data_IF_856523162628
#
_entry.id   IF_856523162628
#
_cell.length_a   1.000
_cell.length_b   1.000
_cell.length_c   1.000
_cell.angle_alpha   90.00
_cell.angle_beta   90.00
_cell.angle_gamma   90.00
#
_symmetry.space_group_name_H-M   'P 1'
#
loop_
_entity.id
_entity.type
_entity.pdbx_description
1 polymer ?
#
# COMPACT_ATOMS: atom_id res chain seq x y z
N UNK A 1 -8.01 16.18 -15.76
CA UNK A 1 -6.77 16.76 -16.07
C UNK A 1 -5.98 15.58 -16.50
N UNK A 2 -5.21 15.14 -17.76
CA UNK A 2 -4.48 14.45 -18.03
C UNK A 2 -3.09 13.82 -17.39
N UNK A 3 -3.17 12.91 -16.23
CA UNK A 3 -2.00 12.57 -15.29
C UNK A 3 -0.65 11.73 -16.67
N UNK A 4 -1.12 11.29 -17.16
CA UNK A 4 -0.12 10.49 -17.85
C UNK A 4 0.85 11.88 -17.88
N UNK A 5 2.41 11.46 -17.27
CA UNK A 5 3.70 12.31 -17.23
C UNK A 5 3.62 12.53 -19.11
N UNK A 6 3.78 13.84 -19.61
CA UNK A 6 4.57 13.87 -21.00
C UNK A 6 5.25 13.66 -21.25
N UNK A 7 5.21 11.95 -22.20
CA UNK A 7 7.25 11.45 -22.48
C UNK A 7 7.65 12.27 -23.28
N UNK A 8 8.43 12.93 -22.83
CA UNK A 8 9.22 13.80 -24.15
C UNK A 8 10.05 12.79 -25.22
N UNK A 9 10.60 11.97 -24.46
CA UNK A 9 11.14 10.77 -25.48
C UNK A 9 10.18 10.83 -26.80
N UNK A 10 10.99 10.53 -27.65
CA UNK A 10 10.67 10.07 -29.62
C UNK A 10 9.82 8.41 -29.05
N UNK A 11 9.32 7.98 -29.92
CA UNK A 11 9.02 6.64 -29.74
C UNK A 11 10.13 5.86 -30.46
N UNK A 12 10.99 6.36 -31.46
CA UNK A 12 12.70 5.99 -31.77
C UNK A 12 13.63 6.10 -30.16
N UNK A 13 13.75 7.30 -29.66
CA UNK A 13 14.35 7.27 -29.22
C UNK A 13 14.42 6.18 -27.40
N UNK A 14 12.85 6.12 -27.11
CA UNK A 14 12.07 4.98 -26.28
C UNK A 14 13.06 3.57 -26.36
N UNK A 15 12.46 3.02 -27.80
CA UNK A 15 13.02 1.71 -28.57
C UNK A 15 14.62 2.11 -28.45
N UNK A 16 15.27 2.95 -28.42
CA UNK A 16 16.74 2.70 -28.24
C UNK A 16 17.35 2.71 -26.81
N UNK A 17 16.65 3.28 -25.99
CA UNK A 17 16.84 3.26 -24.38
C UNK A 17 16.28 2.34 -24.00
N UNK A 18 15.52 1.36 -24.12
CA UNK A 18 15.19 0.06 -24.07
C UNK A 18 15.87 -0.82 -24.28
N UNK A 19 16.14 -0.96 -25.74
CA UNK A 19 17.40 -1.77 -25.94
C UNK A 19 18.62 -1.97 -25.07
N UNK A 20 19.19 -0.45 -24.97
CA UNK A 20 20.32 -0.44 -24.11
C UNK A 20 20.28 -0.73 -22.70
N UNK A 21 18.87 -0.36 -22.07
CA UNK A 21 18.83 -0.83 -20.55
C UNK A 21 19.04 -3.05 -20.87
N UNK A 22 18.23 -3.38 -21.63
CA UNK A 22 17.82 -4.60 -22.15
C UNK A 22 19.37 -5.02 -22.15
N UNK A 23 20.37 -4.63 -22.99
CA UNK A 23 21.29 -5.10 -23.08
C UNK A 23 22.45 -5.01 -21.88
N UNK A 24 21.87 -3.92 -21.35
CA UNK A 24 22.88 -3.69 -19.27
C UNK A 24 22.18 -4.63 -18.60
N UNK A 25 21.00 -4.88 -18.53
CA UNK A 25 20.62 -6.40 -18.17
C UNK A 25 21.04 -7.71 -18.36
N UNK A 26 21.40 -7.92 -19.53
CA UNK A 26 22.56 -9.01 -20.22
C UNK A 26 23.40 -9.27 -19.99
N UNK A 27 24.23 -7.90 -19.57
CA UNK A 27 25.55 -8.13 -18.82
C UNK A 27 25.48 -8.11 -17.84
N UNK A 28 24.63 -7.67 -16.89
CA UNK A 28 24.15 -8.16 -15.57
C UNK A 28 24.39 -9.70 -14.89
N UNK A 29 23.31 -10.20 -15.44
CA UNK A 29 23.17 -11.72 -15.93
C UNK A 29 23.99 -12.28 -15.71
N UNK A 30 24.99 -12.25 -16.87
CA UNK A 30 26.25 -12.96 -17.51
C UNK A 30 27.34 -12.88 -16.78
N UNK A 31 27.44 -11.57 -15.82
CA UNK A 31 28.59 -11.33 -15.02
C UNK A 31 29.74 -11.01 -15.79
N UNK A 32 29.15 -10.30 -16.98
CA UNK A 32 30.30 -10.05 -17.79
C UNK A 32 30.46 -8.74 -17.84
N UNK A 33 31.34 -7.71 -18.27
CA UNK A 33 31.63 -6.40 -18.70
C UNK A 33 32.06 -5.47 -17.02
N UNK A 34 31.03 -4.61 -17.10
CA UNK A 34 31.44 -3.53 -15.63
C UNK A 34 30.62 -4.17 -14.71
N UNK A 35 30.14 -5.15 -14.61
CA UNK A 35 29.84 -6.75 -13.25
C UNK A 35 30.86 -7.15 -12.85
N UNK A 36 31.58 -7.42 -13.80
CA UNK A 36 32.61 -8.78 -13.53
C UNK A 36 33.23 -8.64 -11.83
N UNK A 37 33.88 -7.79 -11.59
CA UNK A 37 33.98 -7.51 -10.34
C UNK A 37 32.99 -6.61 -8.89
N UNK A 38 31.90 -7.26 -9.73
CA UNK A 38 30.41 -6.23 -8.50
C UNK A 38 30.48 -7.57 -7.27
N UNK A 39 30.65 -9.18 -7.47
CA UNK A 39 30.61 -9.33 -6.40
C UNK A 39 31.68 -8.79 -5.16
N UNK A 40 32.94 -9.38 -5.98
CA UNK A 40 34.00 -8.59 -5.37
C UNK A 40 34.19 -7.55 -4.41
N UNK A 41 33.29 -6.60 -4.83
CA UNK A 41 33.30 -5.33 -4.61
C UNK A 41 32.34 -4.67 -3.50
N UNK A 42 31.21 -5.85 -3.80
CA UNK A 42 30.22 -5.07 -2.82
C UNK A 42 30.59 -4.79 -1.90
N UNK A 43 31.49 -5.35 -0.90
CA UNK A 43 31.82 -5.19 0.53
C UNK A 43 32.64 -3.49 0.44
N UNK A 44 32.91 -3.20 -0.52
CA UNK A 44 33.77 -1.88 -0.42
C UNK A 44 32.81 -0.94 -0.68
N UNK A 45 31.70 -1.59 -1.65
CA UNK A 45 30.50 -0.36 -1.91
C UNK A 45 29.89 -0.44 -0.72
N UNK A 46 29.17 -1.52 -0.38
CA UNK A 46 28.64 -1.40 0.80
C UNK A 46 29.52 -0.30 2.62
N UNK A 47 30.71 -0.06 2.14
CA UNK A 47 31.54 0.00 2.88
C UNK A 47 31.63 1.99 2.72
N UNK A 48 31.63 1.73 1.50
CA UNK A 48 31.88 3.56 0.51
C UNK A 48 30.43 4.06 0.93
N UNK A 49 29.27 3.62 0.66
CA UNK A 49 28.11 4.13 -0.01
C UNK A 49 27.07 4.26 1.00
N UNK A 50 27.08 3.00 2.11
CA UNK A 50 26.58 2.61 3.00
C UNK A 50 25.50 1.70 2.67
N UNK A 51 24.13 1.92 3.22
CA UNK A 51 22.99 1.14 2.79
C UNK A 51 22.06 1.87 1.24
N UNK A 52 22.32 2.84 1.08
CA UNK A 52 21.99 3.63 0.17
C UNK A 52 21.48 3.31 -1.13
N UNK A 53 21.09 2.86 -1.29
CA UNK A 53 20.74 2.06 -3.35
C UNK A 53 21.20 3.25 -4.35
N UNK A 54 20.35 4.35 -3.84
CA UNK A 54 20.37 5.10 -4.38
C UNK A 54 21.65 5.78 -4.95
N UNK A 55 22.74 5.73 -4.36
CA UNK A 55 23.93 6.48 -4.18
C UNK A 55 24.92 5.60 -5.44
N UNK A 56 24.43 4.19 -5.19
CA UNK A 56 25.20 3.13 -5.77
C UNK A 56 25.04 3.16 -7.48
N UNK A 57 23.83 3.19 -7.60
CA UNK A 57 23.24 3.03 -8.95
C UNK A 57 23.87 4.90 -9.53
N UNK A 58 23.62 5.78 -8.88
CA UNK A 58 24.42 7.10 -9.32
C UNK A 58 25.48 7.07 -9.51
N UNK A 59 26.38 6.59 -9.17
CA UNK A 59 27.81 6.13 -9.29
C UNK A 59 28.19 5.27 -10.20
N UNK A 60 27.21 4.18 -10.50
CA UNK A 60 27.39 3.49 -12.12
C UNK A 60 27.05 3.96 -12.60
N UNK A 61 26.01 5.20 -12.81
CA UNK A 61 25.96 6.20 -14.24
C UNK A 61 26.78 6.48 -14.76
N UNK A 62 27.89 6.63 -14.44
CA UNK A 62 29.15 7.61 -14.84
C UNK A 62 29.37 6.72 -15.98
N UNK A 63 29.26 5.24 -16.08
CA UNK A 63 29.51 4.18 -16.97
C UNK A 63 28.39 4.20 -18.04
N UNK A 64 29.38 4.48 -19.25
CA UNK A 64 28.36 5.11 -20.45
C UNK A 64 27.61 3.36 -21.10
N UNK A 65 28.11 2.48 -20.68
CA UNK A 65 26.89 0.94 -21.17
C UNK A 65 25.78 0.72 -19.78
N UNK A 66 26.07 1.17 -18.52
CA UNK A 66 25.15 0.97 -17.62
C UNK A 66 24.37 2.08 -17.52
N UNK A 67 24.40 3.47 -17.91
CA UNK A 67 24.20 4.55 -17.71
C UNK A 67 22.10 4.60 -17.45
N UNK A 68 21.86 3.69 -18.51
CA UNK A 68 20.17 4.12 -18.63
C UNK A 68 19.55 2.94 -17.61
N UNK A 69 20.28 1.82 -17.59
CA UNK A 69 19.84 1.05 -16.51
C UNK A 69 20.09 1.48 -15.33
N UNK A 70 21.06 2.38 -14.72
CA UNK A 70 21.25 3.23 -13.81
C UNK A 70 20.15 4.23 -13.34
N UNK A 71 20.22 5.08 -14.30
CA UNK A 71 18.90 5.96 -14.40
C UNK A 71 17.21 5.22 -14.46
N UNK A 72 16.97 4.18 -14.98
CA UNK A 72 16.18 3.40 -14.44
C UNK A 72 15.75 3.07 -13.26
N UNK A 73 16.51 1.97 -12.70
CA UNK A 73 16.94 1.90 -11.67
C UNK A 73 16.46 2.77 -10.63
N UNK A 74 17.07 3.77 -10.50
CA UNK A 74 17.29 5.47 -9.60
C UNK A 74 15.75 5.62 -9.54
N UNK A 75 14.89 5.54 -10.80
CA UNK A 75 14.12 5.72 -10.49
C UNK A 75 12.70 5.33 -10.50
N UNK A 76 12.95 3.62 -10.45
CA UNK A 76 12.20 2.43 -9.85
C UNK A 76 12.66 3.11 -8.56
N UNK A 77 13.72 3.23 -7.84
CA UNK A 77 14.18 3.12 -6.08
C UNK A 77 12.96 4.65 -5.69
N UNK A 78 13.19 5.98 -6.68
CA UNK A 78 12.16 6.70 -6.33
C UNK A 78 10.60 6.75 -6.02
N UNK A 79 10.19 5.51 -6.61
CA UNK A 79 8.81 5.05 -6.17
C UNK A 79 8.37 4.84 -4.87
N UNK A 80 8.00 5.46 -4.13
CA UNK A 80 6.98 4.98 -2.87
C UNK A 80 5.98 4.15 -2.32
N UNK A 81 6.58 2.53 -2.40
CA UNK A 81 6.19 1.64 -2.38
C UNK A 81 4.43 1.98 -1.68
N UNK A 82 4.76 2.70 -0.15
CA UNK A 82 3.97 2.60 0.43
C UNK A 82 2.91 4.06 0.72
N UNK A 83 2.13 4.24 0.14
CA UNK A 83 0.69 4.93 0.42
C UNK A 83 0.58 5.83 1.85
N UNK A 84 1.12 5.22 2.46
CA UNK A 84 0.89 5.96 4.22
C UNK A 84 1.98 6.91 5.00
N UNK A 85 3.26 6.44 3.51
CA UNK A 85 3.84 7.71 3.66
C UNK A 85 3.20 9.06 3.16
N UNK A 86 2.28 9.02 2.63
CA UNK A 86 1.60 10.12 2.26
C UNK A 86 0.30 10.58 3.54
N UNK A 87 0.22 9.91 4.44
CA UNK A 87 -1.15 9.85 5.20
C UNK A 87 -0.84 11.02 6.14
N UNK A 88 0.30 11.69 6.74
CA UNK A 88 0.75 12.59 7.63
C UNK A 88 0.11 14.00 6.99
N UNK A 89 0.46 14.09 5.29
CA UNK A 89 0.38 14.69 4.59
C UNK A 89 -1.24 15.25 4.43
N UNK A 90 -2.00 13.96 4.29
CA UNK A 90 -3.06 13.94 4.16
C UNK A 90 -3.84 14.10 5.28
N UNK A 91 -3.73 13.97 6.84
CA UNK A 91 -4.41 14.22 7.90
C UNK A 91 -4.23 15.78 8.30
N UNK A 92 -3.12 16.65 7.94
CA UNK A 92 -2.70 17.79 7.84
C UNK A 92 -3.72 18.62 7.01
N UNK A 93 -3.65 17.86 5.72
CA UNK A 93 -4.78 18.64 4.72
C UNK A 93 -5.78 18.70 4.97
N UNK A 94 -6.56 17.35 5.65
CA UNK A 94 -7.68 17.21 6.08
C UNK A 94 -8.17 18.48 7.00
N UNK A 95 -7.23 18.72 8.21
CA UNK A 95 -7.05 19.96 8.99
C UNK A 95 -7.43 21.50 8.88
N UNK A 96 -6.45 21.24 7.50
CA UNK A 96 -6.63 22.75 6.73
C UNK A 96 -7.78 22.26 5.87
N UNK A 97 -8.11 21.77 5.31
CA UNK A 97 -9.61 21.50 4.51
C UNK A 97 -10.59 21.57 4.78
N UNK A 98 -11.17 21.17 5.78
CA UNK A 98 -11.99 20.87 6.97
C UNK A 98 -12.71 21.87 7.29
N UNK A 99 -12.01 22.26 8.35
CA UNK A 99 -12.09 22.96 9.39
C UNK A 99 -12.61 24.63 8.87
N UNK A 100 -13.66 25.39 9.11
CA UNK A 100 -13.93 26.32 8.38
C UNK A 100 -13.75 27.35 9.16
N UNK A 101 -12.84 27.53 10.40
CA UNK A 101 -11.67 29.07 10.86
C UNK A 101 -10.59 28.49 10.23
N UNK A 102 -10.23 27.29 9.48
CA UNK A 102 -8.59 27.10 9.39
C UNK A 102 -8.71 26.90 7.54
N UNK A 103 -9.96 27.12 7.32
CA UNK A 103 -10.01 26.52 5.46
C UNK A 103 -9.03 27.50 4.70
N UNK A 104 -7.90 26.86 4.02
CA UNK A 104 -7.67 27.60 3.01
C UNK A 104 -7.85 26.75 1.76
N UNK A 105 -7.66 27.79 0.19
CA UNK A 105 -8.09 27.79 -0.85
C UNK A 105 -7.26 26.31 -1.03
N UNK A 106 -7.57 25.73 -2.21
CA UNK A 106 -6.64 24.46 -2.74
C UNK A 106 -5.27 25.19 -3.50
N UNK A 107 -5.69 26.16 -4.29
CA UNK A 107 -4.31 26.47 -4.77
C UNK A 107 -2.83 27.21 -3.89
N UNK A 108 -3.85 27.48 -2.86
CA UNK A 108 -2.74 27.81 -1.69
C UNK A 108 -2.31 26.75 -0.71
N UNK A 109 -3.16 25.70 -0.67
CA UNK A 109 -2.74 24.62 -0.01
C UNK A 109 -1.42 23.67 -0.63
N UNK A 110 -1.92 23.67 -1.91
CA UNK A 110 -1.01 22.87 -2.83
C UNK A 110 0.42 23.71 -2.51
N UNK A 111 0.41 24.79 -2.84
CA UNK A 111 2.10 25.76 -2.58
C UNK A 111 2.25 25.67 -0.86
N UNK A 112 1.40 25.62 -0.53
CA UNK A 112 1.71 25.22 0.99
C UNK A 112 2.57 23.87 0.95
N UNK A 113 2.10 22.91 0.78
CA UNK A 113 2.91 21.76 1.04
C UNK A 113 3.85 21.51 -0.33
N UNK A 114 4.15 22.02 -0.91
CA UNK A 114 5.12 21.90 -2.16
C UNK A 114 6.06 22.84 -1.31
N UNK A 115 6.31 24.26 -0.66
CA UNK A 115 7.51 24.62 0.25
C UNK A 115 7.34 24.46 1.63
N UNK A 116 6.42 23.73 2.07
CA UNK A 116 6.47 22.61 3.31
C UNK A 116 7.02 21.35 3.41
N UNK A 117 6.89 20.74 2.01
CA UNK A 117 8.23 19.45 1.65
C UNK A 117 9.71 20.40 1.67
N UNK A 118 9.96 20.82 0.82
CA UNK A 118 11.29 21.44 0.05
C UNK A 118 11.57 22.03 1.75
N UNK A 119 11.21 22.88 2.34
CA UNK A 119 11.89 23.15 3.79
C UNK A 119 12.28 22.00 4.30
N UNK A 120 11.17 21.17 5.04
CA UNK A 120 11.61 19.81 5.29
C UNK A 120 12.52 19.25 5.12
N UNK A 121 12.74 18.81 3.74
CA UNK A 121 13.91 18.10 2.96
C UNK A 121 15.18 18.76 3.41
N UNK A 122 15.15 20.40 2.81
CA UNK A 122 16.03 21.18 3.29
C UNK A 122 16.75 20.79 4.51
N UNK A 123 15.74 21.10 5.67
CA UNK A 123 16.05 21.08 7.11
C UNK A 123 16.88 19.66 7.17
N UNK A 124 16.07 18.47 6.88
CA UNK A 124 16.55 17.55 7.23
C UNK A 124 17.74 16.88 6.49
N UNK A 125 18.39 17.52 5.30
CA UNK A 125 19.79 17.46 4.59
C UNK A 125 20.58 18.41 5.52
N UNK A 126 20.42 19.33 6.13
CA UNK A 126 21.02 20.51 7.00
C UNK A 126 21.12 19.76 8.69
N UNK A 127 20.54 18.85 8.64
CA UNK A 127 20.44 18.08 10.27
C UNK A 127 19.72 18.92 11.23
N UNK A 128 19.23 20.18 10.93
CA UNK A 128 18.27 20.50 11.39
C UNK A 128 16.73 20.17 12.06
N UNK A 129 16.36 19.33 11.49
CA UNK A 129 15.37 18.19 11.45
C UNK A 129 15.68 16.70 11.98
N UNK A 130 15.65 16.39 13.12
CA UNK A 130 15.75 14.76 13.56
C UNK A 130 14.83 14.06 12.59
N UNK A 131 15.45 13.03 11.81
CA UNK A 131 14.29 11.76 11.45
C UNK A 131 14.11 11.34 12.04
N UNK A 132 12.55 11.65 12.44
CA UNK A 132 11.97 10.65 13.49
C UNK A 132 12.25 9.06 13.13
N UNK A 133 12.78 8.42 14.12
CA UNK A 133 13.09 7.51 13.73
C UNK A 133 11.28 6.28 13.93
N UNK A 134 12.14 4.61 13.53
CA UNK A 134 10.49 4.32 13.81
C UNK A 134 10.33 3.88 15.44
N UNK A 135 8.60 4.57 15.62
CA UNK A 135 8.20 4.73 16.68
C UNK A 135 7.73 3.08 17.33
N UNK A 136 8.97 3.07 18.21
CA UNK A 136 8.68 1.16 18.99
C UNK A 136 7.28 2.11 20.12
N UNK A 137 6.39 1.01 20.13
CA UNK A 137 5.59 1.69 21.06
C UNK A 137 5.56 0.78 22.27
N UNK A 138 6.41 0.00 22.42
CA UNK A 138 7.46 -1.19 23.68
C UNK A 138 8.49 -0.81 23.51
N UNK A 139 8.93 -1.10 24.47
CA UNK A 139 10.82 -1.53 24.64
C UNK A 139 10.63 -3.20 24.61
N UNK A 140 11.72 -3.20 23.95
CA UNK A 140 11.98 -4.80 23.60
C UNK A 140 11.67 -5.41 24.86
N UNK A 141 12.46 -5.17 25.85
CA UNK A 141 12.16 -6.26 27.15
C UNK A 141 10.78 -6.12 27.78
N UNK A 142 9.86 -4.89 27.18
CA UNK A 142 8.43 -5.47 27.77
C UNK A 142 7.68 -6.31 26.68
N UNK A 143 7.96 -6.74 25.79
CA UNK A 143 7.19 -7.45 24.57
C UNK A 143 6.97 -8.76 25.03
N UNK A 144 7.75 -9.48 25.85
CA UNK A 144 7.49 -10.44 26.48
C UNK A 144 6.09 -10.37 27.59
N UNK A 145 6.61 -9.61 28.50
CA UNK A 145 5.38 -9.60 29.47
C UNK A 145 4.09 -9.08 28.80
N UNK A 146 3.95 -8.22 27.95
CA UNK A 146 2.61 -7.86 27.05
C UNK A 146 2.22 -9.30 26.45
N UNK A 147 2.72 -10.31 25.90
CA UNK A 147 2.56 -11.29 25.30
C UNK A 147 1.83 -12.23 26.64
N UNK A 148 2.43 -11.88 27.88
CA UNK A 148 1.91 -12.77 28.87
C UNK A 148 0.84 -12.38 29.44
N UNK A 149 -0.46 -12.71 28.52
CA UNK A 149 -1.84 -11.80 28.74
C UNK A 149 -2.52 -12.97 29.40
N UNK A 150 -2.71 -12.45 30.65
CA UNK A 150 -3.34 -13.73 31.85
C UNK A 150 -4.54 -13.86 31.91
N UNK A 151 -5.16 -13.25 30.57
CA UNK A 151 -6.97 -13.21 30.66
C UNK A 151 -7.06 -14.67 29.81
N UNK A 152 -6.03 -15.40 29.82
CA UNK A 152 -6.33 -16.54 28.90
C UNK A 152 -5.42 -17.89 29.75
N UNK A 153 -4.74 -17.56 30.86
CA UNK A 153 -4.19 -18.62 31.73
C UNK A 153 -5.57 -19.45 32.79
N UNK A 154 -6.51 -18.32 32.95
CA UNK A 154 -7.74 -19.16 33.56
C UNK A 154 -8.71 -19.99 32.79
N UNK A 155 -8.60 -19.68 31.21
CA UNK A 155 -9.29 -20.60 30.08
C UNK A 155 -8.44 -22.18 30.66
N UNK A 156 -7.08 -22.19 31.11
CA UNK A 156 -6.16 -23.50 30.73
C UNK A 156 -6.06 -24.29 32.09
N UNK A 157 -6.69 -23.86 33.10
CA UNK A 157 -7.06 -24.27 34.43
C UNK A 157 -7.45 -25.85 34.54
N UNK A 158 -9.04 -25.83 33.47
CA UNK A 158 -9.46 -27.08 33.40
C UNK A 158 -8.76 -28.06 32.70
N UNK A 159 -7.66 -28.23 32.12
CA UNK A 159 -6.92 -29.02 31.66
C UNK A 159 -5.96 -29.89 32.16
N UNK A 160 -6.46 -30.70 32.75
CA UNK A 160 -5.86 -32.11 33.46
C UNK A 160 -4.20 -31.68 33.56
N UNK A 161 -3.42 -31.90 34.60
CA UNK A 161 -2.23 -30.93 35.15
C UNK A 161 -0.81 -32.24 34.21
N UNK A 162 -1.47 -33.25 33.91
CA UNK A 162 -0.64 -34.54 33.26
C UNK A 162 0.60 -33.92 32.21
N UNK A 163 0.22 -33.04 31.46
CA UNK A 163 1.01 -32.63 30.39
C UNK A 163 1.49 -31.32 30.32
N UNK A 164 1.85 -30.79 31.84
CA UNK A 164 2.53 -29.11 31.30
C UNK A 164 3.58 -29.39 30.10
N UNK A 165 3.98 -30.25 29.41
CA UNK A 165 4.79 -30.01 28.14
C UNK A 165 3.87 -29.56 27.01
N UNK A 166 2.43 -29.59 27.16
CA UNK A 166 1.19 -29.48 26.14
C UNK A 166 1.20 -27.89 26.50
N UNK A 167 0.71 -27.78 27.69
CA UNK A 167 0.18 -26.22 28.27
C UNK A 167 1.33 -25.24 27.41
N UNK A 168 2.57 -25.33 27.55
CA UNK A 168 3.53 -24.24 27.11
C UNK A 168 3.39 -24.95 25.03
N UNK A 169 2.66 -25.84 24.88
CA UNK A 169 2.66 -25.63 23.15
C UNK A 169 0.87 -24.77 22.77
N UNK A 170 0.34 -24.65 23.48
CA UNK A 170 -0.70 -23.79 23.50
C UNK A 170 -0.97 -22.33 23.04
N UNK A 171 -0.25 -22.07 24.25
CA UNK A 171 -0.09 -20.58 24.29
C UNK A 171 1.46 -20.43 23.40
N UNK A 172 1.64 -19.56 21.69
CA UNK A 172 2.46 -18.95 21.23
C UNK A 172 2.99 -17.80 22.20
N UNK A 173 4.10 -17.92 22.97
CA UNK A 173 4.13 -16.93 24.01
C UNK A 173 6.06 -16.10 23.08
N UNK A 174 6.24 -16.76 22.35
CA UNK A 174 7.14 -16.32 21.17
C UNK A 174 7.07 -15.69 20.22
N UNK A 175 7.16 -14.17 20.11
CA UNK A 175 7.16 -13.82 18.57
C UNK A 175 7.79 -14.52 17.53
N UNK A 176 8.26 -15.15 17.51
CA UNK A 176 8.71 -16.28 16.54
C UNK A 176 7.62 -17.48 16.33
N UNK A 177 7.05 -17.77 17.39
CA UNK A 177 6.00 -19.38 17.50
C UNK A 177 4.89 -18.38 16.78
N UNK A 178 4.66 -16.95 16.94
CA UNK A 178 3.56 -16.09 15.98
C UNK A 178 3.77 -16.06 14.80
N UNK A 179 4.91 -16.28 14.31
CA UNK A 179 4.84 -16.08 12.60
C UNK A 179 4.40 -17.41 12.21
N UNK A 180 5.23 -18.61 12.65
CA UNK A 180 4.80 -20.12 12.46
C UNK A 180 3.40 -20.29 12.51
N UNK A 181 2.89 -20.09 13.84
CA UNK A 181 1.15 -19.84 13.69
C UNK A 181 0.36 -19.57 12.64
N UNK A 182 0.51 -18.34 12.39
CA UNK A 182 -0.12 -17.53 11.08
C UNK A 182 0.60 -18.07 10.25
N UNK A 183 1.41 -18.75 9.92
CA UNK A 183 1.92 -19.40 8.58
C UNK A 183 1.17 -20.56 8.47
N UNK A 184 1.38 -21.27 9.65
CA UNK A 184 0.49 -22.44 9.33
C UNK A 184 -1.43 -21.67 9.02
N UNK A 185 -2.04 -21.19 9.80
CA UNK A 185 -3.40 -20.70 9.32
C UNK A 185 -3.30 -19.94 8.36
N UNK A 186 -2.75 -19.26 7.24
CA UNK A 186 -2.51 -18.80 6.25
C UNK A 186 -2.53 -19.85 5.42
N UNK A 187 -2.03 -21.31 5.55
CA UNK A 187 -1.40 -22.11 4.57
C UNK A 187 -3.08 -23.37 5.07
N UNK A 188 -3.33 -23.59 6.19
CA UNK A 188 -4.35 -23.62 6.10
C UNK A 188 -6.08 -23.48 5.80
N UNK A 189 -6.12 -21.87 5.83
CA UNK A 189 -6.98 -21.15 5.10
C UNK A 189 -7.00 -21.21 3.04
N UNK A 190 -5.70 -20.81 2.78
CA UNK A 190 -5.52 -21.66 1.78
C UNK A 190 -5.68 -22.48 0.86
N UNK A 191 -5.50 -23.50 1.97
CA UNK A 191 -5.93 -25.40 1.77
C UNK A 191 -7.02 -25.47 1.86
N UNK A 192 -8.45 -25.12 2.79
CA UNK A 192 -9.75 -25.12 2.46
C UNK A 192 -10.51 -23.85 1.65
N UNK A 193 -9.90 -22.64 0.99
CA UNK A 193 -10.13 -22.53 -0.33
C UNK A 193 -9.79 -23.55 -1.29
N UNK A 194 -9.03 -24.26 -1.76
CA UNK A 194 -8.87 -25.15 -2.67
C UNK A 194 -9.76 -26.47 -2.42
N UNK A 195 -9.70 -26.78 -1.34
CA UNK A 195 -10.66 -27.81 -1.15
C UNK A 195 -12.05 -27.49 -1.61
N UNK A 196 -12.66 -26.41 -0.81
CA UNK A 196 -14.13 -26.15 -1.42
C UNK A 196 -14.05 -25.65 -2.95
N UNK A 197 -13.55 -25.05 -3.38
CA UNK A 197 -13.24 -24.99 -4.92
C UNK A 197 -13.26 -26.45 -5.79
N UNK A 198 -12.65 -27.48 -5.62
CA UNK A 198 -12.53 -28.86 -5.39
C UNK A 198 -13.91 -29.51 -5.38
N UNK A 199 -14.36 -29.26 -4.37
CA UNK A 199 -15.85 -29.82 -3.88
C UNK A 199 -17.09 -29.13 -4.69
N UNK A 200 -16.74 -27.80 -5.23
CA UNK A 200 -17.80 -27.24 -6.33
C UNK A 200 -17.38 -27.61 -7.79
N UNK A 201 -16.42 -28.00 -7.91
CA UNK A 201 -16.39 -29.08 -9.63
C UNK A 201 -16.95 -30.46 -9.60
N UNK A 202 -17.34 -31.00 -8.61
CA UNK A 202 -17.76 -32.37 -8.16
C UNK A 202 -19.53 -32.51 -7.81
N UNK A 203 -20.22 -31.28 -8.30
CA UNK A 203 -21.84 -31.38 -8.14
C UNK A 203 -21.92 -30.93 -9.64
N UNK A 204 -22.75 -32.27 -10.03
CA UNK A 204 -23.34 -32.57 -11.13
C UNK A 204 -24.19 -31.95 -12.11
N UNK A 205 -24.16 -32.11 -13.19
CA UNK A 205 -24.87 -31.96 -14.56
C UNK A 205 -26.41 -31.44 -14.44
N UNK A 206 -27.02 -31.39 -13.22
CA UNK A 206 -28.57 -31.62 -13.53
C UNK A 206 -28.81 -31.01 -12.54
N UNK A 207 -28.55 -29.50 -11.81
CA UNK A 207 -29.81 -29.07 -11.06
C UNK A 207 -30.16 -27.40 -11.98
N UNK A 208 -31.35 -26.88 -12.46
CA UNK A 208 -31.70 -25.88 -12.67
C UNK A 208 -32.39 -24.98 -11.19
N UNK A 209 -31.76 -24.58 -10.51
CA UNK A 209 -32.21 -23.34 -9.26
C UNK A 209 -31.63 -22.08 -9.59
N UNK A 210 -32.12 -21.20 -10.42
CA UNK A 210 -32.45 -19.62 -10.62
C UNK A 210 -33.05 -19.55 -9.26
N UNK A 211 -32.02 -19.28 -8.26
CA UNK A 211 -32.97 -17.72 -7.71
C UNK A 211 -31.88 -17.42 -6.75
N UNK A 212 -31.14 -15.90 -6.98
CA UNK A 212 -30.74 -14.86 -5.80
C UNK A 212 -29.53 -14.68 -5.51
N UNK A 213 -28.19 -14.86 -6.57
CA UNK A 213 -27.18 -14.53 -6.61
C UNK A 213 -26.23 -13.35 -7.71
N UNK A 214 -27.72 -12.65 -8.31
CA UNK A 214 -27.29 -11.51 -9.51
C UNK A 214 -27.53 -10.13 -9.36
N UNK A 215 -27.09 -10.04 -8.06
CA UNK A 215 -27.37 -8.36 -7.71
C UNK A 215 -25.92 -7.72 -7.00
N UNK A 216 -24.82 -8.59 -6.95
CA UNK A 216 -23.73 -8.45 -6.49
C UNK A 216 -22.48 -8.44 -7.44
N UNK A 217 -22.75 -9.50 -8.49
CA UNK A 217 -21.56 -9.47 -9.13
C UNK A 217 -21.63 -8.31 -10.27
N UNK A 218 -23.03 -7.56 -10.84
CA UNK A 218 -22.70 -6.72 -11.94
C UNK A 218 -21.52 -5.77 -11.19
N UNK A 219 -21.44 -5.46 -10.35
CA UNK A 219 -20.22 -4.33 -9.72
C UNK A 219 -18.89 -4.85 -9.88
N UNK A 220 -18.66 -5.82 -10.10
CA UNK A 220 -17.26 -6.43 -10.11
C UNK A 220 -17.60 -8.02 -11.27
N UNK A 221 -17.46 -7.27 -12.15
CA UNK A 221 -17.04 -7.79 -13.54
C UNK A 221 -15.78 -8.73 -13.39
N UNK A 222 -15.46 -10.26 -13.29
CA UNK A 222 -14.22 -10.81 -13.18
C UNK A 222 -13.29 -10.66 -14.58
N UNK A 223 -12.13 -9.64 -14.71
CA UNK A 223 -11.49 -9.85 -16.24
C UNK A 223 -11.41 -11.71 -16.45
N UNK A 224 -11.88 -11.76 -17.51
CA UNK A 224 -11.99 -13.32 -18.76
C UNK A 224 -10.02 -13.83 -17.92
N UNK A 225 -10.92 -14.69 -16.99
CA UNK A 225 -9.86 -15.85 -16.32
C UNK A 225 -9.08 -16.83 -17.67
N UNK A 226 -8.39 -16.21 -18.26
CA UNK A 226 -7.16 -16.64 -19.11
C UNK A 226 -6.54 -17.94 -18.49
N UNK A 227 -6.91 -19.32 -19.26
CA UNK A 227 -6.61 -19.99 -18.38
C UNK A 227 -4.97 -20.80 -18.51
N UNK A 228 -4.21 -20.29 -18.87
CA UNK A 228 -2.74 -20.55 -19.37
C UNK A 228 -2.35 -19.28 -19.31
N UNK A 229 -1.26 -18.83 -18.37
CA UNK A 229 -0.25 -18.17 -17.66
C UNK A 229 1.13 -17.72 -19.05
N UNK A 230 1.12 -19.02 -19.99
CA UNK A 230 1.97 -18.93 -20.67
C UNK A 230 2.20 -17.44 -21.91
N UNK A 231 1.08 -17.56 -22.17
CA UNK A 231 0.54 -16.96 -23.62
C UNK A 231 0.99 -15.16 -23.48
N UNK A 232 0.83 -14.92 -22.26
CA UNK A 232 0.87 -12.86 -22.15
C UNK A 232 1.92 -12.39 -22.35
N UNK A 233 1.92 -11.61 -23.74
CA UNK A 233 3.44 -10.81 -24.41
C UNK A 233 2.91 -9.64 -23.40
N UNK A 234 4.26 -9.01 -23.37
CA UNK A 234 4.89 -8.11 -22.30
C UNK A 234 3.46 -6.79 -23.12
N UNK A 235 3.16 -6.97 -24.24
CA UNK A 235 2.84 -5.93 -24.75
C UNK A 235 0.85 -5.61 -24.51
N UNK A 236 1.06 -6.90 -23.99
CA UNK A 236 -0.78 -7.18 -23.24
C UNK A 236 -1.13 -7.07 -21.94
N UNK A 237 0.23 -7.06 -20.99
CA UNK A 237 0.66 -6.86 -19.45
C UNK A 237 0.11 -5.24 -19.44
N UNK A 238 0.87 -4.18 -20.33
CA UNK A 238 1.14 -2.54 -20.68
C UNK A 238 0.28 -1.89 -21.50
N UNK A 239 -0.67 -2.62 -22.07
CA UNK A 239 -1.71 -2.18 -22.88
C UNK A 239 -2.67 -1.43 -22.50
N UNK A 240 -2.58 -0.69 -21.13
CA UNK A 240 -3.56 -0.81 -20.08
C UNK A 240 -4.70 -1.29 -20.35
N UNK A 241 -5.64 -1.68 -18.88
CA UNK A 241 -6.95 -1.84 -18.84
C UNK A 241 -7.70 -1.32 -19.84
N UNK A 242 -8.75 -1.84 -20.61
CA UNK A 242 -9.78 -1.02 -21.23
C UNK A 242 -10.64 -0.02 -19.84
N UNK A 243 -10.65 1.22 -20.82
CA UNK A 243 -11.29 2.23 -20.53
C UNK A 243 -13.09 1.86 -19.43
N UNK A 244 -12.74 1.89 -18.58
CA UNK A 244 -13.66 1.87 -17.83
C UNK A 244 -14.93 2.70 -18.60
N UNK A 245 -15.95 2.29 -18.82
CA UNK A 245 -16.91 3.57 -18.36
C UNK A 245 -17.47 4.03 -17.83
N UNK A 246 -17.10 5.50 -18.23
CA UNK A 246 -17.32 6.30 -17.14
C UNK A 246 -19.17 6.24 -16.87
N UNK A 247 -18.84 6.30 -15.26
CA UNK A 247 -20.39 6.22 -14.95
C UNK A 247 -20.78 7.62 -15.04
N UNK A 248 -21.87 7.97 -15.78
CA UNK A 248 -22.84 9.07 -16.45
C UNK A 248 -22.58 10.16 -14.95
N UNK A 249 -21.46 11.55 -15.76
CA UNK A 249 -21.67 12.71 -14.52
C UNK A 249 -22.84 13.33 -13.83
N UNK A 250 -23.67 12.76 -14.24
CA UNK A 250 -25.29 13.36 -13.68
C UNK A 250 -25.46 12.73 -12.72
N UNK A 251 -25.18 11.03 -12.35
CA UNK A 251 -25.72 10.72 -11.31
C UNK A 251 -24.67 11.24 -10.23
N UNK A 252 -23.56 12.05 -10.34
CA UNK A 252 -22.82 12.22 -8.86
C UNK A 252 -23.47 13.38 -8.73
N UNK A 253 -23.62 14.54 -9.62
CA UNK A 253 -24.63 15.40 -8.72
C UNK A 253 -25.53 15.54 -8.47
N UNK A 254 -26.37 14.95 -8.23
CA UNK A 254 -27.66 14.24 -7.37
C UNK A 254 -27.20 13.76 -6.40
N UNK A 255 -26.36 13.14 -6.16
CA UNK A 255 -26.05 12.24 -5.06
C UNK A 255 -25.43 13.60 -4.28
N UNK A 256 -24.30 14.59 -4.94
CA UNK A 256 -23.80 15.93 -4.02
C UNK A 256 -24.92 16.31 -3.31
N UNK A 257 -25.90 16.85 -4.31
CA UNK A 257 -27.12 17.65 -3.85
C UNK A 257 -28.16 17.24 -2.74
N UNK A 258 -28.28 16.12 -2.87
CA UNK A 258 -28.62 15.16 -2.23
C UNK A 258 -27.83 14.46 -0.45
N UNK A 259 -26.78 14.68 -0.48
CA UNK A 259 -25.68 14.99 0.79
C UNK A 259 -25.93 16.45 0.98
N UNK A 260 -25.36 16.82 0.30
CA UNK A 260 -25.64 18.77 0.87
C UNK A 260 -27.60 19.06 1.37
N UNK A 261 -28.45 18.46 0.68
CA UNK A 261 -29.43 18.79 1.70
C UNK A 261 -29.33 17.71 3.07
N UNK A 262 -28.89 16.72 3.07
CA UNK A 262 -29.16 16.10 4.22
C UNK A 262 -28.49 16.64 5.72
N UNK A 263 -27.30 17.38 5.22
CA UNK A 263 -26.04 18.24 6.06
C UNK A 263 -27.13 19.91 6.33
N UNK A 264 -27.62 20.28 5.61
CA UNK A 264 -28.44 21.47 5.71
C UNK A 264 -29.97 21.57 6.82
N UNK A 265 -30.80 20.12 6.35
CA UNK A 265 -31.64 19.50 7.67
C UNK A 265 -31.04 19.03 8.93
N UNK A 266 -30.15 18.62 9.03
CA UNK A 266 -29.29 17.85 10.51
C UNK A 266 -29.11 19.56 11.08
N UNK A 267 -28.36 20.32 10.37
CA UNK A 267 -28.14 21.83 10.94
C UNK A 267 -29.15 22.39 11.72
N UNK A 268 -30.71 22.55 10.87
CA UNK A 268 -31.87 22.84 11.22
C UNK A 268 -32.92 22.34 12.62
N UNK A 269 -32.02 20.87 12.65
CA UNK A 269 -33.11 20.44 13.58
C UNK A 269 -31.90 20.55 15.05
N UNK A 270 -31.02 20.80 14.60
CA UNK A 270 -29.74 21.42 15.62
C UNK A 270 -30.39 22.70 16.63
N UNK A 271 -30.59 23.55 15.27
CA UNK A 271 -31.18 24.76 16.23
C UNK A 271 -32.23 24.98 16.99
N UNK A 272 -33.15 24.11 16.20
CA UNK A 272 -34.44 23.68 17.25
C UNK A 272 -34.65 22.97 18.68
N UNK A 273 -33.51 22.25 18.90
CA UNK A 273 -33.24 21.88 20.00
C UNK A 273 -32.74 22.99 21.11
N UNK A 274 -31.54 23.57 20.53
CA UNK A 274 -31.28 24.74 21.55
C UNK A 274 -31.73 25.91 21.24
N UNK A 275 -33.23 26.06 20.83
CA UNK A 275 -34.44 27.15 21.10
C UNK A 275 -35.25 26.29 22.09
N UNK A 276 -35.40 24.92 21.93
CA UNK A 276 -36.39 24.33 23.06
C UNK A 276 -35.77 24.43 24.68
N UNK A 277 -34.98 24.12 24.36
CA UNK A 277 -33.70 24.32 25.96
C UNK A 277 -33.89 25.46 26.38
N UNK A 278 -33.54 26.95 25.63
CA UNK A 278 -33.44 28.48 26.42
C UNK A 278 -35.09 28.84 26.79
N UNK A 279 -36.23 28.35 26.21
CA UNK A 279 -37.36 28.64 26.65
C UNK A 279 -37.73 28.25 28.23
N UNK A 280 -36.64 26.93 28.60
CA UNK A 280 -37.74 26.24 29.44
C UNK A 280 -36.52 26.73 30.67
N UNK A 281 -35.83 27.87 30.69
CA UNK A 281 -35.03 28.54 31.53
C UNK A 281 -35.41 29.72 31.65
N UNK A 282 -36.33 30.06 32.26
CA UNK A 282 -36.62 31.44 33.07
C UNK A 282 -37.81 31.20 33.55
N UNK A 283 -37.60 31.43 35.29
CA UNK A 283 -38.21 31.41 36.35
C UNK A 283 -39.40 32.64 36.40
#
# INVERSE_FOLDING_TARGET
MNLQPDNEDSIEQRKVKEKEVTNAVYLYLSTTGPFTDFESERENFESTMGKDPIAVWNALAASPEIRELALFAVKLFKIVVNSAGCERVFSDTKYRQSSRRNRVGITKLQKLHKVGADIRMVNQSAGLVKIRGKRSVHKPQDVGDLLNVPRYSDLLDDIDHEDESERGRLLVTNPEGWRTEMARWIGEARQAEIDEANEEVMVDENLDYSWSSHRIQSVFNPLPRVSKPASLTLATLFSGLPKRQRVARAGIDEEAALMEALADAEEDEIHHQDFKLKIRVIP
#
